data_IF_757204783054
#
_entry.id   IF_757204783054
#
_cell.length_a   1.000
_cell.length_b   1.000
_cell.length_c   1.000
_cell.angle_alpha   90.00
_cell.angle_beta   90.00
_cell.angle_gamma   90.00
#
_symmetry.space_group_name_H-M   'P 1'
#
loop_
_entity.id
_entity.type
_entity.pdbx_description
1 polymer ?
#
# COMPACT_ATOMS: atom_id res chain seq x y z
N UNK A 1 -14.69 -8.12 13.47
CA UNK A 1 -13.90 -8.21 11.99
C UNK A 1 -12.58 -8.95 12.07
N UNK A 2 -12.07 -9.41 10.88
CA UNK A 2 -10.95 -9.63 10.77
C UNK A 2 -9.87 -9.55 12.11
N UNK A 3 -9.61 -7.98 12.15
CA UNK A 3 -8.73 -7.36 13.33
C UNK A 3 -9.66 -7.81 14.56
N UNK A 4 -10.58 -7.91 14.83
CA UNK A 4 -11.08 -8.38 16.21
C UNK A 4 -10.55 -10.24 16.25
N UNK A 5 -10.62 -10.78 15.30
CA UNK A 5 -10.17 -12.11 15.29
C UNK A 5 -8.34 -12.79 15.52
N UNK A 6 -8.06 -11.48 14.99
CA UNK A 6 -6.42 -11.44 15.27
C UNK A 6 -5.86 -11.02 16.27
N UNK A 7 -6.69 -9.87 17.19
CA UNK A 7 -6.21 -9.53 18.32
C UNK A 7 -6.78 -10.81 19.02
N UNK A 8 -7.99 -11.67 19.40
CA UNK A 8 -8.16 -12.25 20.20
C UNK A 8 -7.34 -13.84 20.19
N UNK A 9 -6.48 -14.05 19.42
CA UNK A 9 -5.74 -15.05 19.19
C UNK A 9 -3.88 -14.70 19.27
N UNK A 10 -3.88 -13.30 19.83
CA UNK A 10 -2.59 -12.52 19.85
C UNK A 10 -1.71 -12.85 18.49
N UNK A 11 -2.73 -12.65 17.28
CA UNK A 11 -1.63 -12.92 15.81
C UNK A 11 -1.30 -10.86 15.30
N UNK A 12 0.03 -10.80 14.41
CA UNK A 12 -0.34 -10.11 13.81
C UNK A 12 -1.36 -9.70 12.82
N UNK A 13 -1.87 -8.76 12.39
CA UNK A 13 -2.83 -8.79 10.95
C UNK A 13 -1.96 -7.72 9.85
N UNK A 14 -1.74 -8.77 9.07
CA UNK A 14 -1.70 -7.26 7.80
C UNK A 14 -2.37 -7.31 6.96
N UNK A 15 -2.27 -6.31 6.03
CA UNK A 15 -3.48 -6.38 5.18
C UNK A 15 -2.66 -5.54 4.07
N UNK A 16 -2.61 -6.23 2.50
CA UNK A 16 -2.33 -5.72 1.19
C UNK A 16 -3.03 -4.75 0.29
N UNK A 17 -2.52 -3.45 0.72
CA UNK A 17 -3.62 -2.13 0.48
C UNK A 17 -3.25 -2.34 -1.16
N UNK A 18 -2.86 -2.82 -1.69
CA UNK A 18 -1.85 -2.26 -3.20
C UNK A 18 -3.57 -1.79 -3.92
N UNK A 19 -4.34 -2.20 -4.04
CA UNK A 19 -5.31 -1.77 -5.08
C UNK A 19 -6.32 -0.27 -4.56
N UNK A 20 -6.47 -0.66 -3.12
CA UNK A 20 -7.28 0.45 -2.71
C UNK A 20 -6.57 1.63 -2.74
N UNK A 21 -5.22 1.67 -2.11
CA UNK A 21 -4.14 2.70 -1.66
C UNK A 21 -4.69 3.23 -0.64
N UNK A 22 -3.66 4.42 0.20
CA UNK A 22 -4.31 5.10 1.19
C UNK A 22 -4.85 6.23 1.13
N UNK A 23 -5.62 6.02 -0.61
CA UNK A 23 -6.78 7.24 -0.50
C UNK A 23 -8.12 6.40 -0.64
N UNK A 24 -8.10 4.99 -1.35
CA UNK A 24 -9.21 4.52 -0.95
C UNK A 24 -9.85 3.60 0.10
N UNK A 25 -8.98 3.43 1.16
CA UNK A 25 -8.63 2.95 2.53
C UNK A 25 -7.54 3.07 3.50
N UNK A 26 -7.65 2.90 4.48
CA UNK A 26 -6.56 3.16 5.42
C UNK A 26 -6.82 1.80 6.39
N UNK A 27 -6.59 0.70 6.16
CA UNK A 27 -6.37 -0.20 6.81
C UNK A 27 -5.63 -0.22 8.30
N UNK A 28 -4.83 0.62 8.53
CA UNK A 28 -4.62 1.26 9.89
C UNK A 28 -5.45 1.57 10.91
N UNK A 29 -6.19 2.11 10.01
CA UNK A 29 -7.38 2.75 11.26
C UNK A 29 -8.37 2.24 11.42
N UNK A 30 -8.70 0.89 10.52
CA UNK A 30 -9.43 -0.30 10.71
C UNK A 30 -8.76 -1.67 11.36
N UNK A 31 -7.75 -1.26 12.56
CA UNK A 31 -7.00 -2.13 13.10
C UNK A 31 -6.42 -3.26 12.69
N UNK A 32 -5.24 -3.49 11.12
CA UNK A 32 -4.12 -3.44 10.65
C UNK A 32 -2.94 -2.63 11.50
N UNK A 33 -2.49 -4.45 12.10
CA UNK A 33 -0.85 -3.69 12.36
C UNK A 33 0.31 -3.42 11.45
N UNK A 34 -0.07 -3.99 10.11
CA UNK A 34 0.93 -4.15 8.58
C UNK A 34 -0.13 -3.61 7.58
N UNK A 35 0.58 -3.12 6.92
CA UNK A 35 -0.19 -2.53 5.61
C UNK A 35 1.44 -2.76 4.78
N UNK A 36 0.61 -3.50 3.69
CA UNK A 36 1.79 -3.57 2.42
C UNK A 36 1.50 -3.07 0.88
N UNK A 37 2.36 -2.68 0.11
CA UNK A 37 1.71 -2.22 -0.73
C UNK A 37 2.70 -2.75 -1.68
N UNK A 38 2.11 -3.10 -2.71
CA UNK A 38 3.26 -3.36 -4.20
C UNK A 38 3.19 -1.87 -4.81
N UNK A 39 4.25 -1.17 -4.44
CA UNK A 39 4.42 -0.05 -5.10
C UNK A 39 4.29 0.64 -6.46
N UNK A 40 4.85 -0.37 -6.81
CA UNK A 40 4.82 -1.10 -8.58
C UNK A 40 3.35 -0.52 -9.33
N UNK A 41 2.37 -0.75 -8.87
CA UNK A 41 1.21 -0.11 -9.41
C UNK A 41 0.69 0.84 -9.00
N UNK A 42 -0.16 1.01 -8.41
CA UNK A 42 -0.99 2.51 -8.50
C UNK A 42 -0.22 3.81 -7.59
N UNK A 43 0.78 3.48 -6.76
CA UNK A 43 1.86 4.13 -6.12
C UNK A 43 2.50 4.94 -7.14
N UNK A 44 3.08 3.81 -7.72
CA UNK A 44 4.10 4.15 -8.74
C UNK A 44 3.49 4.43 -10.08
N UNK A 45 2.27 3.71 -10.53
CA UNK A 45 1.09 4.68 -11.40
C UNK A 45 1.41 4.82 -13.07
N UNK A 46 3.08 4.85 -13.22
CA UNK A 46 3.55 5.14 -14.74
C UNK A 46 4.59 3.69 -15.49
N UNK A 47 4.51 2.31 -14.64
CA UNK A 47 4.76 1.25 -15.10
C UNK A 47 6.16 1.19 -15.40
N UNK A 48 7.21 2.06 -14.68
CA UNK A 48 8.34 2.02 -14.78
C UNK A 48 9.43 1.81 -13.39
N UNK A 49 8.50 1.49 -12.73
CA UNK A 49 9.65 1.01 -11.10
C UNK A 49 8.75 -0.01 -10.91
N UNK A 50 9.73 -0.83 -10.03
CA UNK A 50 9.67 -1.65 -8.82
C UNK A 50 9.97 -1.64 -8.04
N UNK A 51 8.46 -1.07 -7.05
CA UNK A 51 8.86 -1.38 -5.33
C UNK A 51 8.02 -1.70 -4.60
N UNK A 52 8.28 -2.02 -3.24
CA UNK A 52 7.47 -2.20 -2.36
C UNK A 52 6.93 -1.30 -1.20
N UNK A 53 6.48 -1.11 -0.35
CA UNK A 53 6.28 -0.29 0.90
C UNK A 53 5.70 -1.33 2.03
N UNK A 54 6.33 -1.08 2.91
CA UNK A 54 5.38 -1.88 4.55
C UNK A 54 5.00 -0.28 5.62
N UNK A 55 4.53 -0.25 5.72
CA UNK A 55 3.56 0.51 6.72
C UNK A 55 2.94 -0.01 7.96
N UNK A 56 3.51 0.55 9.42
CA UNK A 56 3.05 0.67 10.95
C UNK A 56 3.05 1.69 11.79
N UNK A 57 2.29 1.22 12.42
CA UNK A 57 2.49 2.31 13.77
C UNK A 57 2.57 2.25 14.58
N UNK A 58 3.71 1.04 14.80
CA UNK A 58 4.27 0.75 16.19
C UNK A 58 5.16 0.71 16.00
N UNK A 59 5.94 1.30 17.22
CA UNK A 59 7.70 1.37 16.91
C UNK A 59 8.36 0.21 16.93
N UNK A 60 7.57 -0.81 17.97
CA UNK A 60 8.27 -1.81 18.24
C UNK A 60 8.73 -2.73 16.49
N UNK A 61 7.18 -2.93 16.07
CA UNK A 61 7.16 -3.70 14.92
C UNK A 61 7.69 -2.69 14.06
N UNK A 62 7.95 -1.85 14.05
CA UNK A 62 8.97 -1.03 12.90
C UNK A 62 10.40 -1.14 12.90
N UNK A 63 10.71 -1.72 13.83
CA UNK A 63 12.36 -1.90 14.23
C UNK A 63 12.86 -2.93 13.96
N UNK A 64 11.80 -3.78 14.14
CA UNK A 64 11.70 -5.81 13.85
C UNK A 64 11.74 -5.39 12.03
N UNK A 65 11.08 -4.54 11.83
CA UNK A 65 10.36 -4.86 10.07
C UNK A 65 12.45 -3.97 9.38
N UNK A 66 12.44 -2.98 10.24
CA UNK A 66 13.52 -2.31 9.61
C UNK A 66 15.28 -3.32 9.36
N UNK A 67 15.01 -4.21 11.23
CA UNK A 67 16.60 -5.10 11.10
C UNK A 67 16.29 -6.01 9.99
N UNK A 68 15.40 -6.53 9.59
CA UNK A 68 14.76 -7.44 8.42
C UNK A 68 15.10 -6.60 7.13
N UNK A 69 15.05 -5.96 7.04
CA UNK A 69 14.97 -4.51 5.47
C UNK A 69 16.81 -4.41 5.39
N UNK A 70 17.44 -4.00 6.48
CA UNK A 70 18.39 -4.10 6.33
C UNK A 70 19.46 -5.16 6.41
N UNK A 71 19.45 -5.87 7.38
CA UNK A 71 20.33 -7.16 7.23
C UNK A 71 19.79 -8.24 5.55
N UNK A 72 18.19 -7.77 5.24
CA UNK A 72 18.23 -8.59 3.91
C UNK A 72 18.96 -7.69 2.67
N UNK A 73 18.79 -6.47 2.62
CA UNK A 73 19.23 -5.40 1.89
C UNK A 73 17.97 -4.93 0.84
N UNK A 74 16.98 -4.75 1.40
CA UNK A 74 15.68 -5.24 0.29
C UNK A 74 15.37 -3.57 0.69
N UNK A 75 16.16 -2.97 0.68
CA UNK A 75 15.93 -0.73 0.32
C UNK A 75 15.69 -0.67 -1.30
N UNK A 76 15.25 0.08 -0.64
CA UNK A 76 14.79 0.73 -2.91
C UNK A 76 16.34 1.32 -3.13
N UNK A 77 16.49 1.58 -4.10
CA UNK A 77 17.68 2.59 -4.92
C UNK A 77 17.32 3.96 -4.45
N UNK A 78 18.06 4.73 -4.56
CA UNK A 78 18.27 5.97 -4.10
C UNK A 78 16.94 6.94 -5.77
N UNK A 79 17.29 5.99 -6.68
CA UNK A 79 16.40 6.50 -8.20
C UNK A 79 15.36 6.00 -7.84
N UNK A 80 14.79 4.68 -7.00
CA UNK A 80 13.56 4.43 -7.39
C UNK A 80 12.74 5.21 -6.16
N UNK A 81 13.77 4.95 -4.95
CA UNK A 81 13.21 6.03 -4.38
C UNK A 81 12.43 7.88 -4.24
N UNK A 82 13.87 8.10 -5.06
CA UNK A 82 13.33 9.50 -5.78
C UNK A 82 11.90 9.35 -6.86
N UNK A 83 11.86 8.11 -7.58
CA UNK A 83 10.74 8.36 -8.84
C UNK A 83 9.56 8.17 -8.23
N UNK A 84 9.37 7.42 -6.64
CA UNK A 84 7.97 7.00 -6.52
C UNK A 84 7.95 8.08 -5.68
N UNK A 85 8.45 8.90 -4.93
CA UNK A 85 8.09 10.01 -4.55
C UNK A 85 7.60 11.30 -5.38
N UNK A 86 8.23 11.23 -6.50
CA UNK A 86 7.73 11.91 -7.57
C UNK A 86 6.52 11.70 -8.00
N UNK A 87 6.12 10.13 -8.31
CA UNK A 87 4.94 9.94 -8.88
C UNK A 87 3.64 10.01 -7.55
N UNK A 88 4.04 9.91 -6.54
CA UNK A 88 2.88 10.24 -5.58
C UNK A 88 2.41 11.26 -5.49
N UNK A 89 2.69 12.69 -5.95
CA UNK A 89 2.22 13.70 -6.19
C UNK A 89 1.00 13.92 -6.78
N UNK A 90 1.05 12.76 -8.26
CA UNK A 90 -0.09 13.24 -9.17
C UNK A 90 -0.98 11.77 -8.58
N UNK A 91 -0.81 10.74 -7.65
CA UNK A 91 -1.62 9.80 -6.83
C UNK A 91 -3.21 10.20 -7.15
N UNK A 92 -3.51 11.52 -5.88
CA UNK A 92 -4.67 11.66 -5.79
C UNK A 92 -5.63 11.82 -7.10
N UNK A 93 -5.34 12.49 -8.05
CA UNK A 93 -5.87 12.64 -9.36
C UNK A 93 -6.26 11.18 -10.78
N UNK A 94 -4.50 10.42 -10.42
CA UNK A 94 -4.97 9.70 -11.28
C UNK A 94 -5.75 8.68 -10.60
N UNK A 95 -5.41 8.54 -9.33
CA UNK A 95 -6.51 7.39 -8.74
C UNK A 95 -8.07 7.55 -9.01
N UNK A 96 -8.19 9.10 -8.75
CA UNK A 96 -9.82 9.39 -8.78
C UNK A 96 -10.35 9.25 -10.22
N UNK A 97 -9.33 9.33 -11.19
CA UNK A 97 -9.72 9.19 -13.10
C UNK A 97 -10.12 7.63 -13.00
N UNK A 98 -9.10 7.12 -12.86
CA UNK A 98 -9.42 5.28 -12.64
C UNK A 98 -10.53 4.96 -12.11
N UNK A 99 -11.25 5.31 -11.13
CA UNK A 99 -12.18 5.40 -10.29
C UNK A 99 -13.54 5.81 -10.92
N UNK A 100 -13.59 6.78 -11.90
CA UNK A 100 -14.58 7.56 -12.71
C UNK A 100 -14.40 6.46 -14.03
N UNK A 101 -13.48 6.42 -14.48
CA UNK A 101 -13.48 5.40 -15.81
C UNK A 101 -13.95 3.88 -15.35
N UNK A 102 -13.54 3.33 -14.28
CA UNK A 102 -13.78 1.87 -13.93
C UNK A 102 -15.36 1.82 -13.82
N UNK A 103 -15.80 3.58 -13.19
CA UNK A 103 -17.53 3.13 -13.16
C UNK A 103 -18.13 3.52 -14.52
N UNK A 104 -17.45 4.13 -15.03
CA UNK A 104 -18.22 3.95 -16.37
C UNK A 104 -18.20 2.30 -17.44
N UNK A 105 -16.81 2.35 -17.55
CA UNK A 105 -16.73 0.85 -18.02
C UNK A 105 -18.21 -0.32 -17.41
N UNK A 106 -18.12 -0.64 -15.81
CA UNK A 106 -18.91 -1.43 -15.09
C UNK A 106 -20.44 -0.88 -15.51
N UNK A 107 -20.21 0.19 -16.07
CA UNK A 107 -22.21 0.58 -16.37
C UNK A 107 -22.04 -0.16 -17.77
N UNK A 108 -21.65 0.10 -18.57
CA UNK A 108 -21.45 -0.18 -19.92
C UNK A 108 -21.49 -1.82 -19.81
N UNK A 109 -20.75 -2.68 -18.91
CA UNK A 109 -20.86 -3.90 -19.45
C UNK A 109 -21.83 -4.83 -18.22
N UNK A 110 -22.50 -3.99 -17.56
CA UNK A 110 -23.46 -4.64 -17.37
C UNK A 110 -25.34 -4.01 -17.18
N UNK A 111 -25.30 -3.32 -18.21
CA UNK A 111 -26.47 -2.83 -19.11
C UNK A 111 -26.12 -3.55 -20.13
#
# INVERSE_FOLDING_TARGET
GVSQIARKHDALLAVDNTFMTPLGQSPLKLGADIVVHSATKFLGGHSDLIAGAVVVNDPELKNEIYLIQNGTGSGLSVYDSWTLAKHLKTLPIRFKQSVYNTEQIYRYLID
#
